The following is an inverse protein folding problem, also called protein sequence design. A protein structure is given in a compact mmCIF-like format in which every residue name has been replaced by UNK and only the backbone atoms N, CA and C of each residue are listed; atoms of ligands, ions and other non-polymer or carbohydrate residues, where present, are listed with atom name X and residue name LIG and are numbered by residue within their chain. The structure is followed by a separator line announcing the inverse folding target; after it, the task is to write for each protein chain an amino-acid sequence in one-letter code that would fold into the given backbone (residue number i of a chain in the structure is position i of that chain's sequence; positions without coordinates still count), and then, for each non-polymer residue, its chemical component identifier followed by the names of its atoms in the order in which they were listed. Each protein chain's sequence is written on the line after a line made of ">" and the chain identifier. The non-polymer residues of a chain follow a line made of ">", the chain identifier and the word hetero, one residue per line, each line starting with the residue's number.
data_IF_000768897198
#
_entry.id   IF_000768897198
#
_cell.length_a   1.000
_cell.length_b   1.000
_cell.length_c   1.000
_cell.angle_alpha   90.00
_cell.angle_beta   90.00
_cell.angle_gamma   90.00
#
_symmetry.space_group_name_H-M   'P 1'
#
loop_
_entity.id
_entity.type
_entity.pdbx_description
1 polymer ?
#
# COMPACT_ATOMS: atom_id res chain seq x y z
N UNK A 1 25.67 -16.73 25.67
CA UNK A 1 26.11 -15.45 26.27
C UNK A 1 27.67 -15.30 26.74
N UNK A 2 28.70 -16.38 26.80
CA UNK A 2 30.18 -15.88 26.53
C UNK A 2 30.44 -15.21 25.66
N UNK A 3 30.17 -15.59 24.54
CA UNK A 3 30.13 -15.01 23.10
C UNK A 3 29.81 -13.47 23.00
N UNK A 4 28.54 -12.87 23.34
CA UNK A 4 28.68 -11.39 23.51
C UNK A 4 29.55 -10.99 24.62
N UNK A 5 29.68 -11.30 25.62
CA UNK A 5 31.26 -10.74 26.29
C UNK A 5 31.82 -10.52 25.86
N UNK A 6 32.50 -11.22 24.66
CA UNK A 6 33.90 -10.89 24.06
C UNK A 6 33.73 -10.27 22.42
N UNK A 7 32.67 -10.04 22.50
CA UNK A 7 32.69 -9.14 21.09
C UNK A 7 33.01 -7.51 21.93
N UNK A 8 33.48 -6.64 21.06
CA UNK A 8 33.90 -5.16 21.10
C UNK A 8 32.66 -4.17 21.20
N UNK A 9 33.06 -2.70 21.54
CA UNK A 9 32.39 -2.21 21.59
C UNK A 9 31.78 -1.50 20.38
N UNK A 10 32.13 -1.61 19.44
CA UNK A 10 31.27 -1.48 18.29
C UNK A 10 30.27 -2.66 17.58
N UNK A 11 30.92 -4.03 17.80
CA UNK A 11 30.15 -4.94 17.51
C UNK A 11 28.66 -5.15 18.10
N UNK A 12 28.85 -4.43 19.45
CA UNK A 12 27.63 -4.43 20.57
C UNK A 12 27.30 -3.09 20.20
N UNK A 13 27.38 -2.39 19.72
CA UNK A 13 26.56 -0.91 19.14
C UNK A 13 25.84 -1.14 18.19
N UNK A 14 26.37 -1.68 17.25
CA UNK A 14 25.98 -2.42 16.17
C UNK A 14 24.13 -3.48 16.42
N UNK A 15 24.64 -4.17 17.23
CA UNK A 15 23.71 -5.15 18.21
C UNK A 15 22.72 -4.56 18.94
N UNK A 16 22.77 -3.67 19.35
CA UNK A 16 21.99 -2.97 20.53
C UNK A 16 21.03 -1.81 19.47
N UNK A 17 21.88 -1.28 18.12
CA UNK A 17 21.05 -0.45 17.43
C UNK A 17 20.14 -1.74 16.36
N UNK A 18 20.06 -2.52 16.25
CA UNK A 18 19.70 -3.29 15.30
C UNK A 18 18.51 -3.84 16.10
N UNK A 19 18.77 -4.61 17.29
CA UNK A 19 17.51 -4.94 18.10
C UNK A 19 16.78 -3.92 18.89
N UNK A 20 17.48 -2.18 18.61
CA UNK A 20 16.30 -1.46 19.22
C UNK A 20 15.64 -0.49 18.12
N UNK A 21 15.97 -1.28 16.46
CA UNK A 21 15.57 -1.00 15.51
C UNK A 21 14.00 -1.90 15.10
N UNK A 22 14.18 -3.20 15.37
CA UNK A 22 13.03 -4.22 15.48
C UNK A 22 12.39 -4.09 16.17
N UNK A 23 12.59 -3.58 17.85
CA UNK A 23 11.29 -3.37 18.60
C UNK A 23 10.94 -1.82 18.25
N UNK A 24 11.44 -1.42 18.05
CA UNK A 24 10.82 0.38 17.27
C UNK A 24 9.76 0.25 16.40
N UNK A 25 10.13 -0.66 15.43
CA UNK A 25 9.33 -1.21 13.88
C UNK A 25 8.16 -2.05 14.23
N UNK A 26 8.80 -3.00 15.32
CA UNK A 26 7.70 -3.85 16.01
C UNK A 26 6.29 -3.36 16.65
N UNK A 27 6.83 -2.03 17.03
CA UNK A 27 5.22 -1.21 18.16
C UNK A 27 4.89 -0.20 16.85
N UNK A 28 5.76 0.29 15.81
CA UNK A 28 5.00 0.76 14.66
C UNK A 28 4.37 0.42 13.39
N UNK A 29 4.54 -0.73 12.93
CA UNK A 29 4.35 -1.54 11.72
C UNK A 29 2.88 -1.67 12.15
N UNK A 30 2.64 -2.57 13.48
CA UNK A 30 1.17 -3.19 14.10
C UNK A 30 0.44 -1.75 13.98
N UNK A 31 0.48 -0.55 14.59
CA UNK A 31 -0.22 0.36 14.43
C UNK A 31 -0.56 1.14 12.75
N UNK A 32 0.30 1.36 11.94
CA UNK A 32 0.18 1.70 10.38
C UNK A 32 -0.71 0.91 9.59
N UNK A 33 -0.13 -0.74 9.79
CA UNK A 33 -1.18 -1.71 9.32
C UNK A 33 -2.38 -1.76 9.80
N UNK A 34 -2.46 -1.66 11.30
CA UNK A 34 -4.48 -1.96 11.85
C UNK A 34 -5.26 -0.37 11.69
N UNK A 35 -4.48 0.54 10.95
CA UNK A 35 -5.16 1.52 10.06
C UNK A 35 -6.07 1.29 8.75
N UNK A 36 -6.67 0.60 9.17
CA UNK A 36 -7.71 -0.11 7.86
C UNK A 36 -8.56 0.42 7.38
N UNK A 37 -8.81 1.45 5.98
CA UNK A 37 -9.90 2.11 5.80
C UNK A 37 -9.71 1.82 4.19
N UNK A 38 -10.22 3.07 3.48
CA UNK A 38 -11.22 3.11 2.33
C UNK A 38 -9.42 3.63 1.33
N UNK A 39 -9.01 3.07 0.36
CA UNK A 39 -7.81 4.35 -0.40
C UNK A 39 -8.46 5.02 -1.51
N UNK A 40 -8.03 6.35 -1.06
CA UNK A 40 -8.38 6.92 -1.89
C UNK A 40 -7.27 8.09 -2.32
N UNK A 41 -7.11 8.22 -3.51
CA UNK A 41 -5.99 9.45 -4.13
C UNK A 41 -4.92 9.02 -3.00
N UNK A 42 -4.22 7.83 -3.15
CA UNK A 42 -2.75 7.32 -2.23
C UNK A 42 -3.05 7.73 -1.15
N UNK A 43 -4.03 7.98 0.18
CA UNK A 43 -4.65 7.96 1.32
C UNK A 43 -5.58 7.35 1.28
N UNK A 44 -5.25 6.52 2.79
CA UNK A 44 -6.31 6.16 3.66
C UNK A 44 -7.69 6.68 4.44
N UNK A 45 -8.43 6.83 4.19
CA UNK A 45 -9.63 7.19 5.25
C UNK A 45 -10.38 6.06 5.67
N UNK A 46 -10.15 6.11 7.24
CA UNK A 46 -10.63 5.21 8.39
C UNK A 46 -11.97 5.73 8.19
N UNK A 47 -13.12 3.92 8.44
CA UNK A 47 -14.80 4.14 8.48
C UNK A 47 -14.87 4.20 9.72
N UNK A 48 -15.74 5.25 10.21
CA UNK A 48 -16.20 5.56 11.09
C UNK A 48 -17.88 5.25 11.56
N UNK A 49 -18.53 5.15 12.19
CA UNK A 49 -20.20 4.74 12.17
C UNK A 49 -20.94 5.90 12.97
N UNK A 50 -21.44 6.80 12.32
CA UNK A 50 -21.99 7.94 12.53
C UNK A 50 -23.46 7.65 12.16
N UNK A 51 -24.31 8.36 13.54
CA UNK A 51 -25.76 8.15 12.79
C UNK A 51 -26.15 7.06 11.96
N UNK A 52 -25.79 6.01 12.32
CA UNK A 52 -26.28 5.18 11.08
C UNK A 52 -25.23 5.03 9.99
N UNK A 53 -24.91 5.83 9.42
CA UNK A 53 -23.95 5.81 8.03
C UNK A 53 -22.88 5.67 8.28
N UNK A 54 -21.68 5.19 7.16
CA UNK A 54 -20.41 5.02 7.47
C UNK A 54 -19.83 6.28 6.46
N UNK A 55 -18.69 6.96 7.71
CA UNK A 55 -18.24 8.09 7.37
C UNK A 55 -16.68 7.78 7.12
N UNK A 56 -15.94 7.65 6.10
CA UNK A 56 -14.82 7.41 5.47
C UNK A 56 -13.78 8.38 5.75
N UNK A 57 -12.91 8.74 6.94
CA UNK A 57 -12.28 10.07 7.10
C UNK A 57 -10.76 10.02 7.05
N UNK A 58 -10.41 11.07 6.73
CA UNK A 58 -9.18 11.25 6.07
C UNK A 58 -8.32 13.01 6.02
N UNK A 59 -7.22 12.76 5.93
CA UNK A 59 -6.87 14.03 4.91
C UNK A 59 -5.77 13.39 3.14
N UNK A 60 -6.61 13.94 2.53
CA UNK A 60 -5.82 14.18 1.13
C UNK A 60 -5.29 15.76 0.49
N UNK A 61 -3.76 15.87 0.34
CA UNK A 61 -3.05 16.74 0.16
C UNK A 61 -3.06 17.75 1.26
N UNK A 62 -3.54 17.06 2.65
CA UNK A 62 -3.61 18.08 4.08
C UNK A 62 -4.85 18.28 4.16
N UNK A 63 -5.69 18.31 3.03
CA UNK A 63 -7.04 18.85 3.08
C UNK A 63 -7.82 17.41 4.02
N UNK A 64 -9.09 17.74 4.72
CA UNK A 64 -9.78 16.89 5.80
C UNK A 64 -10.68 16.35 4.62
N UNK A 65 -10.89 15.05 4.09
CA UNK A 65 -11.45 14.67 2.95
C UNK A 65 -12.72 13.43 3.75
N UNK A 66 -13.88 13.60 3.55
CA UNK A 66 -14.83 12.55 4.18
C UNK A 66 -15.43 11.97 2.75
N UNK A 67 -15.81 10.46 2.97
CA UNK A 67 -17.34 10.23 2.34
C UNK A 67 -18.03 9.69 3.26
N UNK A 68 -19.14 10.33 3.18
CA UNK A 68 -20.00 10.06 3.95
C UNK A 68 -21.53 9.04 3.11
N UNK A 69 -21.22 7.55 3.61
CA UNK A 69 -22.09 6.51 2.64
C UNK A 69 -23.65 5.94 3.76
N UNK A 70 -24.41 6.66 2.99
CA UNK A 70 -25.77 6.51 3.82
C UNK A 70 -26.45 5.20 3.57
N UNK A 71 -27.03 4.71 4.05
CA UNK A 71 -27.83 3.25 4.44
C UNK A 71 -28.53 3.34 2.90
N UNK A 72 -29.11 4.10 2.90
CA UNK A 72 -29.92 4.28 1.51
C UNK A 72 -29.03 4.20 -0.13
N UNK A 73 -28.01 3.85 -0.09
CA UNK A 73 -27.18 3.90 -1.32
C UNK A 73 -26.87 5.21 -1.59
N UNK A 74 -26.33 6.23 -0.53
CA UNK A 74 -26.25 7.54 -1.09
C UNK A 74 -25.16 8.41 -0.75
N UNK A 75 -23.49 8.58 -1.73
CA UNK A 75 -22.62 9.01 -1.38
C UNK A 75 -22.48 10.27 -1.10
N UNK A 76 -21.86 11.01 -0.03
CA UNK A 76 -21.72 12.60 -0.41
C UNK A 76 -20.29 12.56 -0.29
N UNK A 77 -19.54 13.22 -0.83
CA UNK A 77 -18.07 13.37 -0.72
C UNK A 77 -17.84 14.98 -0.21
N UNK A 78 -16.89 15.01 1.01
CA UNK A 78 -16.58 16.63 1.26
C UNK A 78 -14.78 16.54 1.19
N UNK A 79 -14.67 17.53 0.30
CA UNK A 79 -13.02 17.99 0.45
C UNK A 79 -12.78 19.23 0.81
N UNK A 80 -12.60 19.48 2.03
CA UNK A 80 -12.56 21.10 2.59
C UNK A 80 -13.57 21.65 2.22
N UNK A 81 -13.91 22.43 1.57
CA UNK A 81 -15.23 23.21 1.25
C UNK A 81 -15.77 23.07 -0.24
N UNK A 82 -15.50 22.48 -0.24
CA UNK A 82 -15.91 21.87 -1.66
C UNK A 82 -16.67 20.44 -0.86
N UNK A 83 -18.19 19.80 -1.79
CA UNK A 83 -19.40 19.27 -1.81
C UNK A 83 -19.51 18.76 -2.74
N UNK A 84 -19.38 17.17 -3.60
CA UNK A 84 -19.21 16.44 -4.53
C UNK A 84 -20.71 15.23 -3.80
N UNK A 85 -21.89 15.58 -5.03
CA UNK A 85 -23.24 14.40 -4.96
C UNK A 85 -24.43 15.75 -4.24
N UNK A 86 -25.09 15.32 -3.74
CA UNK A 86 -25.25 13.81 -3.17
C UNK A 86 -24.87 12.64 -4.82
N UNK A 87 -24.43 11.53 -4.74
CA UNK A 87 -24.47 10.33 -5.62
C UNK A 87 -25.11 9.34 -5.13
N UNK A 88 -26.03 8.60 -6.44
CA UNK A 88 -27.10 7.87 -6.16
C UNK A 88 -27.03 6.46 -7.16
N UNK A 89 -27.32 5.34 -6.65
CA UNK A 89 -26.84 4.44 -6.93
C UNK A 89 -28.42 3.42 -7.27
N UNK A 90 -28.55 3.37 -8.25
CA UNK A 90 -29.54 2.14 -8.42
C UNK A 90 -29.17 1.03 -9.25
N UNK A 91 -29.88 -0.12 -9.16
CA UNK A 91 -29.96 -1.67 -9.86
C UNK A 91 -31.10 -1.47 -10.91
N UNK A 92 -30.86 -1.15 -12.38
CA UNK A 92 -31.20 -1.18 -13.41
C UNK A 92 -30.94 -2.11 -14.32
N UNK A 93 -31.79 -3.51 -14.00
CA UNK A 93 -31.20 -4.82 -15.51
C UNK A 93 -31.09 -4.07 -16.60
N UNK A 94 -31.47 -3.41 -17.13
CA UNK A 94 -32.32 -3.06 -18.95
C UNK A 94 -30.53 -2.04 -19.39
N UNK A 95 -30.01 -1.50 -18.02
CA UNK A 95 -28.61 -0.93 -18.99
C UNK A 95 -27.60 -2.33 -19.21
N UNK A 96 -27.55 -3.28 -18.98
CA UNK A 96 -26.32 -4.03 -19.27
C UNK A 96 -26.49 -4.10 -20.48
N UNK A 97 -25.47 -3.87 -21.42
CA UNK A 97 -24.56 -4.27 -22.92
C UNK A 97 -25.12 -5.21 -23.14
N UNK A 98 -25.97 -5.27 -24.88
CA UNK A 98 -26.53 -6.29 -25.08
C UNK A 98 -26.13 -7.73 -25.74
N UNK A 99 -24.79 -7.11 -26.48
CA UNK A 99 -23.55 -7.66 -26.99
C UNK A 99 -22.62 -8.05 -26.58
N UNK A 100 -22.35 -8.43 -25.31
CA UNK A 100 -21.08 -8.81 -24.14
C UNK A 100 -21.34 -9.83 -23.98
N UNK A 101 -20.62 -10.77 -23.95
CA UNK A 101 -20.27 -12.47 -23.96
C UNK A 101 -20.83 -12.58 -22.29
N UNK A 102 -20.38 -11.58 -21.76
CA UNK A 102 -20.51 -12.01 -20.32
C UNK A 102 -21.70 -11.18 -19.87
N UNK A 103 -22.57 -10.67 -20.46
CA UNK A 103 -23.61 -9.91 -19.69
C UNK A 103 -24.49 -10.68 -18.98
N UNK A 104 -24.82 -11.96 -18.75
CA UNK A 104 -25.46 -12.59 -17.75
C UNK A 104 -24.98 -12.83 -16.22
N UNK A 105 -23.54 -12.59 -16.44
CA UNK A 105 -22.97 -12.20 -15.04
C UNK A 105 -22.70 -10.68 -14.41
N UNK A 106 -23.61 -9.48 -15.44
CA UNK A 106 -23.43 -8.55 -14.90
C UNK A 106 -24.26 -8.00 -14.59
N UNK A 107 -24.11 -6.80 -13.33
CA UNK A 107 -24.95 -6.33 -13.07
C UNK A 107 -25.38 -4.85 -13.49
N UNK A 108 -26.67 -4.68 -14.13
CA UNK A 108 -26.63 -3.09 -14.61
C UNK A 108 -27.05 -2.06 -13.31
N UNK A 109 -26.56 -1.20 -13.49
CA UNK A 109 -26.07 0.12 -12.68
C UNK A 109 -26.54 1.02 -13.18
N UNK A 110 -27.31 2.27 -12.36
CA UNK A 110 -27.34 3.80 -12.80
C UNK A 110 -26.70 4.42 -11.89
N UNK A 111 -25.87 5.25 -12.58
CA UNK A 111 -25.67 6.00 -11.28
C UNK A 111 -25.56 7.56 -11.22
N UNK A 112 -26.47 8.42 -10.11
CA UNK A 112 -26.77 9.59 -10.64
C UNK A 112 -25.54 10.91 -9.89
N UNK A 113 -25.29 11.69 -9.96
CA UNK A 113 -25.37 12.68 -9.50
C UNK A 113 -26.21 13.85 -9.19
N UNK A 114 -26.49 13.56 -8.66
CA UNK A 114 -28.35 14.37 -8.19
C UNK A 114 -29.41 13.97 -9.19
N UNK A 115 -29.92 14.66 -10.28
CA UNK A 115 -30.87 14.60 -11.26
C UNK A 115 -29.86 14.27 -12.59
N UNK A 116 -28.77 14.64 -12.47
CA UNK A 116 -27.78 14.08 -13.58
C UNK A 116 -27.36 12.28 -13.59
N UNK A 117 -27.49 11.58 -15.10
CA UNK A 117 -26.78 10.15 -14.99
C UNK A 117 -25.45 10.72 -15.04
N UNK A 118 -24.51 9.78 -14.31
CA UNK A 118 -23.36 10.27 -14.15
C UNK A 118 -22.72 8.83 -15.49
N UNK A 119 -23.33 7.84 -14.99
CA UNK A 119 -23.28 6.09 -15.68
C UNK A 119 -24.49 5.56 -15.60
N UNK A 120 -24.46 4.89 -16.51
CA UNK A 120 -25.37 3.72 -17.16
C UNK A 120 -25.13 2.32 -17.48
N UNK A 121 -24.73 1.29 -17.30
CA UNK A 121 -24.02 0.29 -18.01
C UNK A 121 -24.10 -1.13 -16.81
N UNK A 122 -23.50 -1.84 -17.62
CA UNK A 122 -23.08 -3.34 -17.19
C UNK A 122 -21.54 -3.23 -16.19
N UNK A 123 -21.75 -3.44 -15.01
CA UNK A 123 -20.58 -4.43 -13.77
C UNK A 123 -20.39 -4.95 -13.96
N UNK A 124 -19.08 -5.62 -14.42
CA UNK A 124 -18.91 -6.77 -13.95
C UNK A 124 -17.83 -6.85 -12.89
N UNK A 125 -17.99 -8.08 -11.44
CA UNK A 125 -17.20 -8.21 -10.67
C UNK A 125 -15.88 -9.11 -10.98
N UNK A 126 -15.14 -8.99 -10.92
CA UNK A 126 -13.67 -9.89 -10.47
C UNK A 126 -12.72 -9.85 -9.52
N UNK A 127 -13.44 -9.54 -8.56
CA UNK A 127 -13.00 -10.11 -6.47
C UNK A 127 -12.19 -8.72 -6.50
N UNK A 128 -10.80 -8.44 -6.82
CA UNK A 128 -10.39 -7.42 -6.59
C UNK A 128 -10.52 -6.10 -7.69
N UNK A 129 -11.30 -6.25 -8.44
CA UNK A 129 -11.66 -4.87 -9.43
C UNK A 129 -13.19 -5.44 -10.20
N UNK A 130 -13.55 -3.95 -10.75
CA UNK A 130 -14.45 -3.84 -11.07
C UNK A 130 -14.39 -3.17 -12.85
N UNK A 131 -14.90 -3.90 -13.30
CA UNK A 131 -15.23 -3.32 -15.35
C UNK A 131 -16.59 -2.75 -15.33
N UNK A 132 -16.49 -1.40 -15.41
CA UNK A 132 -17.73 -0.85 -16.34
C UNK A 132 -17.69 -0.60 -17.20
N UNK A 133 -18.92 -1.32 -17.91
CA UNK A 133 -19.54 -1.18 -19.45
C UNK A 133 -20.29 -0.05 -19.52
N UNK A 134 -20.35 0.80 -20.32
CA UNK A 134 -21.89 1.88 -20.93
C UNK A 134 -22.51 0.68 -21.65
N UNK A 135 -23.67 1.02 -21.91
CA UNK A 135 -24.99 0.35 -22.90
C UNK A 135 -24.49 0.00 -24.04
N UNK A 136 -23.50 0.68 -24.57
CA UNK A 136 -23.07 0.73 -26.11
C UNK A 136 -21.69 -0.38 -26.29
N UNK A 137 -21.27 -0.71 -25.10
CA UNK A 137 -20.24 -2.10 -24.92
C UNK A 137 -19.08 -1.47 -24.79
N UNK A 138 -18.93 -0.14 -24.66
CA UNK A 138 -17.48 0.31 -24.09
C UNK A 138 -16.82 0.07 -22.80
N UNK A 139 -16.07 0.37 -22.78
CA UNK A 139 -15.08 0.25 -21.30
C UNK A 139 -14.89 1.57 -20.50
N UNK A 140 -15.87 2.19 -19.40
CA UNK A 140 -15.40 3.64 -19.14
C UNK A 140 -14.94 3.95 -18.00
N UNK A 141 -14.64 2.71 -17.67
CA UNK A 141 -12.95 3.13 -16.20
C UNK A 141 -11.73 2.66 -16.48
N UNK A 142 -11.71 2.45 -18.17
CA UNK A 142 -10.40 2.66 -18.52
C UNK A 142 -10.52 3.71 -19.59
N UNK A 143 -9.83 4.51 -18.94
CA UNK A 143 -9.61 6.30 -19.65
C UNK A 143 -8.45 6.32 -19.73
N UNK A 144 -8.15 6.69 -21.18
CA UNK A 144 -6.01 7.36 -20.90
C UNK A 144 -6.39 8.89 -20.59
N UNK A 145 -5.55 9.04 -19.44
CA UNK A 145 -5.21 10.62 -19.34
C UNK A 145 -3.95 10.79 -19.97
N UNK A 146 -4.18 11.88 -19.53
CA UNK A 146 -2.63 12.65 -20.46
C UNK A 146 -2.39 14.18 -19.27
N UNK A 147 -1.06 14.46 -18.95
CA UNK A 147 -1.12 16.05 -18.65
C UNK A 147 0.07 16.67 -19.42
N UNK A 148 -0.34 17.37 -19.86
CA UNK A 148 0.27 18.93 -20.85
C UNK A 148 0.90 19.16 -19.75
N UNK A 149 2.47 20.42 -20.68
CA UNK A 149 3.21 21.45 -20.07
C UNK A 149 2.86 21.98 -18.66
N UNK A 150 1.38 22.14 -18.36
CA UNK A 150 0.80 23.08 -17.42
C UNK A 150 0.06 21.98 -16.36
N UNK A 151 0.93 20.88 -15.99
CA UNK A 151 0.40 20.09 -15.07
C UNK A 151 -1.05 19.77 -14.92
N UNK A 152 -1.62 20.23 -15.62
CA UNK A 152 -3.11 19.73 -15.47
C UNK A 152 -3.23 18.69 -16.16
N UNK A 153 -3.99 17.29 -15.79
CA UNK A 153 -4.49 15.95 -16.10
C UNK A 153 -6.15 16.35 -17.04
N UNK A 154 -6.30 15.45 -18.42
CA UNK A 154 -6.81 15.69 -19.24
C UNK A 154 -7.46 13.85 -19.36
N UNK A 155 -8.89 14.40 -19.81
CA UNK A 155 -9.33 12.99 -20.56
C UNK A 155 -8.56 13.04 -22.01
N UNK A 156 -9.41 12.01 -22.84
CA UNK A 156 -8.94 11.77 -24.17
C UNK A 156 -9.80 12.88 -24.97
N UNK A 157 -10.35 13.45 -24.26
CA UNK A 157 -11.26 14.36 -25.32
C UNK A 157 -11.32 15.87 -24.29
N UNK A 158 -10.17 15.87 -23.99
CA UNK A 158 -9.46 17.37 -23.17
C UNK A 158 -10.62 18.02 -22.30
N UNK A 159 -11.10 17.32 -21.72
CA UNK A 159 -11.35 17.85 -20.46
C UNK A 159 -10.61 17.61 -19.33
N UNK A 160 -10.62 18.73 -18.22
CA UNK A 160 -9.88 18.67 -17.21
C UNK A 160 -10.58 17.81 -15.98
N UNK A 161 -10.02 17.31 -16.08
CA UNK A 161 -10.23 16.30 -14.64
C UNK A 161 -9.82 16.47 -13.20
N UNK A 162 -11.37 16.95 -12.43
CA UNK A 162 -10.72 16.80 -11.17
C UNK A 162 -10.44 15.61 -10.59
N UNK A 163 -9.39 15.50 -9.83
CA UNK A 163 -8.58 14.10 -9.40
C UNK A 163 -9.31 14.56 -7.68
N UNK A 164 -10.46 14.91 -7.30
CA UNK A 164 -10.82 14.74 -6.24
C UNK A 164 -12.45 14.59 -6.43
N UNK A 165 -12.88 14.59 -7.82
CA UNK A 165 -14.10 14.10 -8.16
C UNK A 165 -14.41 11.93 -7.99
N UNK A 166 -15.16 11.86 -7.55
CA UNK A 166 -15.37 10.47 -7.42
C UNK A 166 -16.00 10.04 -8.67
N UNK A 167 -14.96 8.77 -9.52
CA UNK A 167 -15.62 7.81 -10.46
C UNK A 167 -16.86 7.51 -10.20
N UNK A 168 -17.38 6.60 -11.43
CA UNK A 168 -18.39 5.54 -11.18
C UNK A 168 -18.20 4.63 -10.51
N UNK A 169 -16.96 3.92 -10.77
CA UNK A 169 -16.48 2.51 -10.16
C UNK A 169 -16.22 3.15 -8.57
N UNK A 170 -15.54 4.34 -7.95
CA UNK A 170 -15.27 4.30 -6.87
C UNK A 170 -16.81 4.69 -5.67
N UNK A 171 -17.77 5.31 -6.96
CA UNK A 171 -19.18 5.36 -6.00
C UNK A 171 -19.96 4.02 -6.17
N UNK A 172 -19.70 2.99 -6.67
CA UNK A 172 -19.98 1.67 -7.31
C UNK A 172 -19.40 0.46 -6.05
N UNK A 173 -17.98 0.87 -5.85
CA UNK A 173 -17.55 0.16 -4.75
C UNK A 173 -17.67 0.87 -3.24
N UNK A 174 -18.02 1.69 -3.02
CA UNK A 174 -18.33 2.43 -1.77
C UNK A 174 -19.62 2.28 -1.29
N UNK A 175 -20.37 1.51 -2.29
CA UNK A 175 -21.68 1.58 -1.87
C UNK A 175 -21.97 0.04 -1.70
N UNK A 176 -21.23 -1.49 -2.52
CA UNK A 176 -21.56 -2.30 -2.34
C UNK A 176 -20.58 -3.50 -1.46
N UNK A 177 -19.75 -2.06 -0.23
CA UNK A 177 -18.80 -2.35 0.78
C UNK A 177 -17.23 -2.89 0.44
N UNK A 178 -16.52 -1.28 0.09
CA UNK A 178 -15.39 -1.31 -0.21
C UNK A 178 -14.36 -2.11 0.45
N UNK A 179 -12.75 -2.29 -0.48
CA UNK A 179 -12.15 -3.15 0.33
C UNK A 179 -11.03 -2.26 1.25
N UNK A 180 -11.39 -2.60 2.40
CA UNK A 180 -10.09 -1.90 3.06
C UNK A 180 -9.02 -2.27 2.99
N UNK A 181 -7.97 -1.56 2.54
CA UNK A 181 -6.91 -1.51 2.83
C UNK A 181 -6.06 -0.97 4.00
N UNK A 182 -5.03 -1.16 3.78
CA UNK A 182 -3.75 -0.70 5.18
C UNK A 182 -2.62 -0.36 4.74
N UNK A 183 -2.04 0.87 4.97
CA UNK A 183 -0.59 1.22 4.57
C UNK A 183 0.35 0.09 5.05
N UNK A 184 1.69 0.29 4.48
CA UNK A 184 2.85 -0.31 4.99
C UNK A 184 2.80 -2.04 4.39
N UNK A 185 3.86 -2.57 4.07
CA UNK A 185 3.84 -4.09 3.81
C UNK A 185 4.42 -4.71 4.64
N UNK A 186 3.71 -5.90 5.11
CA UNK A 186 4.09 -6.73 6.58
C UNK A 186 5.04 -7.24 5.98
N UNK A 187 5.37 -7.85 4.79
CA UNK A 187 6.78 -8.61 4.20
C UNK A 187 7.95 -7.40 4.57
N UNK A 188 7.56 -6.25 4.54
CA UNK A 188 8.88 -5.13 4.41
C UNK A 188 9.54 -5.67 5.46
N UNK A 189 8.24 -5.69 6.96
CA UNK A 189 8.84 -5.87 8.21
C UNK A 189 9.80 -7.24 8.77
N UNK A 190 8.97 -8.33 8.33
CA UNK A 190 10.02 -9.18 8.51
C UNK A 190 10.92 -9.69 7.57
N UNK A 191 10.96 -9.58 6.26
CA UNK A 191 12.09 -8.96 5.85
C UNK A 191 13.72 -8.01 6.07
N UNK A 192 13.24 -6.77 6.81
CA UNK A 192 13.91 -6.08 7.73
C UNK A 192 14.60 -7.03 8.67
N UNK A 193 13.42 -7.34 9.28
CA UNK A 193 13.65 -7.93 10.43
C UNK A 193 14.72 -9.65 10.40
N UNK A 194 14.35 -9.85 9.37
CA UNK A 194 15.30 -10.98 9.16
C UNK A 194 16.75 -10.82 8.97
N UNK A 195 16.93 -9.83 8.06
CA UNK A 195 18.08 -9.27 7.84
C UNK A 195 18.82 -8.73 8.73
N UNK A 196 18.36 -8.25 9.97
CA UNK A 196 18.37 -7.86 10.85
C UNK A 196 18.85 -8.87 11.65
N UNK A 197 18.62 -9.58 11.78
CA UNK A 197 19.12 -11.46 12.92
C UNK A 197 20.46 -11.98 11.86
N UNK A 198 20.37 -12.27 10.48
CA UNK A 198 21.19 -12.51 9.98
C UNK A 198 22.40 -11.96 9.97
N UNK A 199 22.23 -10.44 10.22
CA UNK A 199 23.47 -9.52 10.06
C UNK A 199 23.75 -9.77 11.70
N UNK A 200 22.76 -9.80 12.82
CA UNK A 200 23.90 -10.02 14.50
C UNK A 200 24.12 -11.85 14.28
N UNK A 201 24.04 -12.27 13.76
CA UNK A 201 24.62 -13.70 13.17
C UNK A 201 25.80 -13.70 12.58
N UNK A 202 25.94 -13.34 11.62
CA UNK A 202 27.39 -12.77 11.19
C UNK A 202 28.32 -12.25 12.29
N UNK A 203 27.67 -11.15 12.74
CA UNK A 203 28.52 -10.35 13.92
C UNK A 203 29.32 -11.84 14.96
N UNK A 204 28.18 -12.56 15.35
CA UNK A 204 28.07 -13.10 16.54
C UNK A 204 29.56 -14.92 15.50
N UNK A 205 29.14 -15.05 15.02
CA UNK A 205 30.04 -15.97 13.95
C UNK A 205 30.79 -15.60 12.96
N UNK A 206 31.16 -14.63 13.26
CA UNK A 206 32.82 -14.08 12.27
C UNK A 206 33.55 -14.76 12.06
N UNK A 207 34.08 -15.26 12.81
CA UNK A 207 35.10 -15.97 12.67
C UNK A 207 35.03 -17.51 11.92
N UNK A 208 33.82 -18.12 12.51
CA UNK A 208 33.46 -19.18 12.17
C UNK A 208 33.03 -19.70 10.49
N UNK A 209 32.76 -18.25 10.08
CA UNK A 209 31.62 -17.97 8.95
C UNK A 209 32.86 -17.92 7.92
N UNK A 210 33.98 -16.84 8.84
CA UNK A 210 35.17 -17.39 7.80
C UNK A 210 36.16 -18.69 7.51
N UNK A 211 36.05 -19.49 8.48
CA UNK A 211 36.82 -20.57 8.64
C UNK A 211 35.66 -21.50 7.71
N UNK A 212 34.71 -20.90 7.67
CA UNK A 212 33.35 -22.26 6.73
C UNK A 212 33.60 -21.54 5.50
N UNK A 213 33.66 -20.48 4.94
CA UNK A 213 34.49 -20.11 3.41
C UNK A 213 35.38 -20.59 3.17
N UNK A 214 36.64 -20.50 3.92
CA UNK A 214 37.77 -21.32 3.52
C UNK A 214 38.11 -22.69 3.71
N UNK A 215 36.97 -23.60 4.41
CA UNK A 215 36.39 -24.99 4.23
C UNK A 215 36.54 -25.42 2.56
N UNK A 216 36.13 -24.83 1.94
CA UNK A 216 35.75 -25.16 0.69
C UNK A 216 37.45 -24.82 -0.64
N UNK A 217 38.44 -24.17 0.02
CA UNK A 217 39.39 -23.44 -0.50
C UNK A 217 40.84 -24.14 0.01
N UNK A 218 40.93 -23.99 1.10
CA UNK A 218 42.19 -24.66 1.72
C UNK A 218 42.13 -26.00 2.35
N UNK A 219 42.81 -26.81 3.21
CA UNK A 219 42.84 -28.35 3.48
C UNK A 219 43.13 -28.36 5.17
N UNK A 220 43.47 -27.01 5.35
CA UNK A 220 43.70 -26.71 6.87
C UNK A 220 43.64 -25.24 7.25
N UNK A 221 42.55 -25.12 8.22
CA UNK A 221 41.47 -24.15 8.27
C UNK A 221 41.55 -23.32 9.78
N UNK A 222 41.66 -24.37 10.45
CA UNK A 222 41.49 -24.40 11.74
C UNK A 222 43.03 -23.13 12.50
N UNK A 223 44.07 -23.15 11.66
CA UNK A 223 45.00 -22.32 11.82
C UNK A 223 44.71 -20.91 10.93
N UNK A 224 43.88 -20.75 10.09
CA UNK A 224 43.70 -19.41 9.33
C UNK A 224 43.32 -18.56 10.45
N UNK A 225 44.03 -17.22 10.32
CA UNK A 225 43.87 -16.14 11.01
C UNK A 225 43.46 -14.81 9.78
N UNK A 226 41.99 -13.82 9.58
CA UNK A 226 42.25 -13.44 9.11
C UNK A 226 42.50 -12.15 8.94
N UNK A 227 43.01 -11.37 7.33
CA UNK A 227 43.92 -10.34 7.34
C UNK A 227 42.95 -8.95 7.77
N UNK A 228 43.79 -8.36 8.00
CA UNK A 228 43.56 -6.44 8.25
C UNK A 228 42.31 -6.09 7.37
N UNK A 229 42.49 -6.50 6.00
CA UNK A 229 41.30 -6.24 5.15
C UNK A 229 40.00 -7.12 4.76
N UNK A 230 40.30 -8.48 5.63
CA UNK A 230 38.98 -9.11 5.92
C UNK A 230 38.16 -8.30 6.89
N UNK A 231 39.30 -8.44 7.56
CA UNK A 231 38.64 -7.39 9.50
C UNK A 231 38.62 -6.27 9.01
N UNK A 232 38.01 -5.57 8.21
CA UNK A 232 37.51 -4.40 7.68
C UNK A 232 36.59 -4.30 6.93
N UNK A 233 36.66 -5.23 5.90
CA UNK A 233 35.63 -5.43 5.06
C UNK A 233 34.38 -6.11 6.23
N UNK A 234 34.19 -6.85 7.38
CA UNK A 234 33.26 -7.66 8.19
C UNK A 234 32.73 -5.93 8.76
N UNK A 235 33.36 -5.12 9.16
CA UNK A 235 32.85 -4.16 9.81
C UNK A 235 32.17 -3.12 8.82
N UNK A 236 32.35 -2.77 7.44
CA UNK A 236 31.90 -2.15 6.07
C UNK A 236 30.79 -2.83 6.06
N UNK A 237 30.56 -4.16 6.15
CA UNK A 237 29.51 -4.95 5.35
C UNK A 237 28.51 -4.99 6.78
N UNK A 238 28.66 -5.14 8.12
CA UNK A 238 28.06 -4.65 8.88
C UNK A 238 27.17 -3.05 9.25
N UNK A 239 27.79 -2.47 8.70
CA UNK A 239 27.35 -1.41 8.44
C UNK A 239 26.37 -0.63 7.73
N UNK A 240 27.17 -1.59 5.93
CA UNK A 240 25.78 -1.45 5.13
C UNK A 240 24.43 -2.35 5.34
N UNK A 241 24.53 -3.26 6.00
CA UNK A 241 23.78 -4.10 6.13
C UNK A 241 22.42 -3.57 6.92
N UNK A 242 23.16 -2.89 8.05
CA UNK A 242 21.87 -1.85 8.82
C UNK A 242 21.40 -0.73 8.37
N UNK A 243 22.24 -0.35 7.44
CA UNK A 243 21.49 1.05 7.02
C UNK A 243 20.81 0.60 6.34
N UNK A 244 20.65 -0.51 5.31
CA UNK A 244 20.02 -1.24 4.21
C UNK A 244 18.96 -1.81 4.95
N UNK A 245 19.02 -2.50 6.18
CA UNK A 245 17.65 -2.85 6.91
C UNK A 245 16.53 -1.58 7.36
N UNK A 246 17.33 -0.39 8.08
CA UNK A 246 16.36 1.09 8.19
C UNK A 246 15.95 1.31 7.13
N UNK A 247 16.75 1.08 5.66
CA UNK A 247 15.62 2.16 4.48
C UNK A 247 14.80 0.79 4.24
N UNK A 248 14.98 -0.57 4.44
CA UNK A 248 13.68 -0.97 3.97
C UNK A 248 12.51 -1.08 5.10
N UNK A 249 12.63 -0.69 6.30
CA UNK A 249 11.95 -0.16 7.58
C UNK A 249 11.27 1.18 7.21
N UNK A 250 12.05 2.10 6.59
CA UNK A 250 11.25 2.88 6.23
C UNK A 250 10.41 2.98 5.14
N UNK A 251 10.61 2.12 3.77
CA UNK A 251 10.31 2.19 2.72
C UNK A 251 8.85 1.42 2.65
N UNK A 252 8.75 0.58 3.85
CA UNK A 252 7.89 -0.66 4.10
C UNK A 252 6.89 0.05 5.16
N UNK A 253 7.08 1.48 5.35
CA UNK A 253 5.94 2.00 6.41
C UNK A 253 5.21 3.11 5.06
N UNK A 254 5.75 3.07 3.65
CA UNK A 254 4.90 3.69 3.30
C UNK A 254 4.09 3.00 2.28
#
# INVERSE_FOLDING_TARGET
>A
MERIKTLNYYQKGIIIVMVAMILIFAMIYPKTISRVGYRYNDEILVPNQENGNIVYSGKINGVPTQFIVSKEKSIVLQHGDKTYGPYTMKEDPTAIPKDEELAEQMIGVEICNNDKVLFRGGVLDFGDDYWLYNEDGTLDNFGFTYVTGDGIERDENGNVIDKIEPSASTIYELINDPELTHKGEALAWFGAAFICVLNVLSILFADELFRWNLLFQIRNVENAEPSDWEIAGRYIGWTVMTIMSLVIFITGLQ
#
